data_IF_722412987901
#
_entry.id   IF_722412987901
#
_cell.length_a   1.000
_cell.length_b   1.000
_cell.length_c   1.000
_cell.angle_alpha   90.00
_cell.angle_beta   90.00
_cell.angle_gamma   90.00
#
_symmetry.space_group_name_H-M   'P 1'
#
loop_
_entity.id
_entity.type
_entity.pdbx_description
1 polymer ?
#
# COMPACT_ATOMS: atom_id res chain seq x y z
N UNK A 1 -18.00 -5.31 -33.42
CA UNK A 1 -18.01 -4.90 -32.23
C UNK A 1 -17.66 -5.73 -31.55
N UNK A 2 -16.05 -5.67 -30.59
CA UNK A 2 -16.09 -6.51 -29.42
C UNK A 2 -14.38 -7.55 -29.88
N UNK A 3 -13.82 -7.34 -30.27
CA UNK A 3 -12.59 -7.76 -29.40
C UNK A 3 -11.68 -6.99 -29.18
N UNK A 4 -12.09 -6.32 -27.71
CA UNK A 4 -11.21 -5.77 -27.23
C UNK A 4 -9.96 -7.11 -26.40
N UNK A 5 -9.43 -7.70 -26.82
CA UNK A 5 -8.51 -8.63 -26.07
C UNK A 5 -7.18 -7.79 -25.45
N UNK A 6 -7.52 -7.02 -24.19
CA UNK A 6 -6.66 -6.27 -23.73
C UNK A 6 -5.67 -7.50 -23.15
N UNK A 7 -4.70 -7.47 -23.86
CA UNK A 7 -3.41 -8.77 -23.36
C UNK A 7 -3.28 -8.16 -22.22
N UNK A 8 -3.10 -9.44 -21.07
CA UNK A 8 -2.46 -9.34 -19.74
C UNK A 8 -1.57 -8.79 -19.90
N UNK A 9 0.06 -8.81 -20.49
CA UNK A 9 1.02 -8.33 -20.27
C UNK A 9 1.27 -6.62 -20.41
N UNK A 10 -0.04 -6.51 -21.41
CA UNK A 10 -0.29 -4.84 -21.41
C UNK A 10 -0.87 -4.05 -20.01
N UNK A 11 -2.06 -4.99 -19.87
CA UNK A 11 -2.41 -4.21 -18.25
C UNK A 11 -2.04 -4.43 -17.09
N UNK A 12 -0.55 -5.27 -17.29
CA UNK A 12 0.14 -5.60 -15.97
C UNK A 12 1.02 -4.20 -16.49
N UNK A 13 1.74 -3.97 -17.62
CA UNK A 13 2.60 -2.92 -18.04
C UNK A 13 1.69 -1.45 -17.04
N UNK A 14 0.57 -1.20 -17.38
CA UNK A 14 -0.09 -0.31 -17.70
C UNK A 14 -0.48 -0.35 -15.84
N UNK A 15 -0.48 -0.94 -15.14
CA UNK A 15 -1.02 -1.21 -13.97
C UNK A 15 0.28 -0.67 -12.84
N UNK A 16 2.02 -1.38 -13.08
CA UNK A 16 3.14 -0.73 -12.56
C UNK A 16 3.06 0.62 -12.90
N UNK A 17 2.61 1.16 -14.11
CA UNK A 17 2.98 2.90 -14.23
C UNK A 17 2.06 3.22 -13.21
N UNK A 18 0.89 2.68 -13.32
CA UNK A 18 -0.26 3.65 -12.11
C UNK A 18 0.30 3.75 -10.54
N UNK A 19 1.21 2.51 -10.14
CA UNK A 19 1.69 2.09 -8.94
C UNK A 19 2.50 2.80 -8.74
N UNK A 20 3.71 3.65 -9.96
CA UNK A 20 4.69 3.98 -9.50
C UNK A 20 4.55 5.68 -9.41
N UNK A 21 3.17 5.78 -10.32
CA UNK A 21 2.89 7.50 -10.44
C UNK A 21 2.26 7.45 -8.93
N UNK A 22 1.35 6.68 -8.01
CA UNK A 22 0.26 7.07 -7.58
C UNK A 22 0.78 7.48 -6.11
N UNK A 23 1.59 8.62 -5.88
CA UNK A 23 2.29 9.00 -4.97
C UNK A 23 1.15 9.53 -3.64
N UNK A 24 -0.23 9.74 -4.07
CA UNK A 24 -1.35 10.35 -2.98
C UNK A 24 -2.03 9.21 -3.16
N UNK A 25 -1.95 8.26 -3.18
CA UNK A 25 -3.09 7.40 -2.81
C UNK A 25 -3.17 7.38 -1.10
N UNK A 26 -4.20 6.36 -0.67
CA UNK A 26 -4.95 6.28 0.50
C UNK A 26 -4.12 4.71 0.61
N UNK A 27 -3.71 4.31 1.76
CA UNK A 27 -3.15 3.12 2.42
C UNK A 27 -3.87 1.89 1.34
N UNK A 28 -5.00 2.14 1.59
CA UNK A 28 -5.70 1.07 1.23
C UNK A 28 -5.69 1.13 -0.10
N UNK A 29 -5.99 2.20 -1.16
CA UNK A 29 -5.84 2.35 -2.55
C UNK A 29 -4.59 1.62 -2.77
N UNK A 30 -3.51 1.98 -2.35
CA UNK A 30 -2.32 1.92 -2.56
C UNK A 30 -2.06 -0.22 -2.58
N UNK A 31 -2.91 -1.03 -1.83
CA UNK A 31 -2.89 -1.88 -0.97
C UNK A 31 -3.77 -2.47 -2.48
N UNK A 32 -5.59 -2.18 -2.82
CA UNK A 32 -5.88 -2.90 -3.72
C UNK A 32 -5.39 -2.61 -4.97
N UNK A 33 -4.17 -1.51 -5.30
CA UNK A 33 -3.42 -1.82 -6.57
C UNK A 33 -2.43 -2.93 -6.67
N UNK A 34 -1.69 -3.14 -5.24
CA UNK A 34 -0.73 -4.07 -5.48
C UNK A 34 -1.53 -5.66 -5.35
N UNK A 35 -2.76 -5.88 -4.89
CA UNK A 35 -3.52 -7.00 -5.01
C UNK A 35 -3.75 -7.27 -6.23
N UNK A 36 -4.55 -6.04 -7.09
CA UNK A 36 -4.78 -6.30 -8.51
C UNK A 36 -3.61 -6.49 -9.46
N UNK A 37 -2.12 -5.71 -9.04
CA UNK A 37 -1.26 -6.49 -9.50
C UNK A 37 -0.55 -7.63 -9.35
N UNK A 38 -0.53 -8.20 -8.16
CA UNK A 38 -0.21 -9.57 -7.93
C UNK A 38 -1.17 -10.93 -8.91
N UNK A 39 -2.58 -10.14 -8.68
CA UNK A 39 -4.03 -11.09 -9.29
C UNK A 39 -3.56 -11.24 -10.93
N UNK A 40 -3.08 -10.29 -11.76
CA UNK A 40 -2.82 -10.07 -13.38
C UNK A 40 -1.58 -10.93 -13.26
N UNK A 41 -0.44 -10.42 -12.38
CA UNK A 41 0.42 -10.97 -12.73
C UNK A 41 0.18 -12.80 -12.56
N UNK A 42 0.09 -13.36 -11.77
CA UNK A 42 -0.79 -14.40 -11.91
C UNK A 42 -1.35 -15.24 -12.90
N UNK A 43 -2.67 -14.63 -13.26
CA UNK A 43 -3.05 -14.86 -14.47
C UNK A 43 -2.42 -14.73 -15.59
N UNK A 44 -1.15 -13.75 -15.77
CA UNK A 44 -0.44 -13.75 -17.38
C UNK A 44 0.47 -15.39 -17.05
N UNK A 45 1.25 -15.24 -15.87
CA UNK A 45 2.11 -16.78 -15.85
C UNK A 45 1.44 -17.67 -16.03
N UNK A 46 -0.57 -17.82 -15.88
CA UNK A 46 -1.05 -18.99 -16.09
C UNK A 46 -2.10 -19.06 -17.71
N UNK A 47 -1.21 -18.11 -18.15
CA UNK A 47 -2.06 -17.64 -19.42
C UNK A 47 -1.35 -18.56 -20.76
N UNK A 48 -1.68 -18.82 -21.83
CA UNK A 48 -1.07 -18.87 -22.85
C UNK A 48 -0.59 -17.79 -23.56
N UNK A 49 -0.77 -16.30 -23.26
CA UNK A 49 0.26 -15.38 -23.72
C UNK A 49 1.55 -15.45 -22.91
N UNK A 50 2.00 -15.75 -21.50
CA UNK A 50 3.19 -15.68 -21.31
C UNK A 50 4.48 -17.04 -22.08
N UNK A 51 3.70 -18.08 -22.62
CA UNK A 51 4.69 -18.39 -23.24
C UNK A 51 5.18 -18.32 -24.89
N UNK A 52 4.33 -16.86 -24.83
CA UNK A 52 4.24 -16.55 -26.29
C UNK A 52 4.63 -15.17 -26.44
N UNK A 53 5.09 -15.10 -25.22
CA UNK A 53 6.34 -12.97 -24.88
C UNK A 53 7.93 -13.41 -25.12
N UNK A 54 8.06 -12.62 -25.95
CA UNK A 54 9.35 -12.41 -26.55
C UNK A 54 10.05 -11.99 -25.73
N UNK A 55 12.06 -12.73 -25.40
CA UNK A 55 12.52 -12.31 -24.08
C UNK A 55 12.67 -10.81 -23.76
N UNK A 56 12.26 -10.04 -25.18
CA UNK A 56 12.24 -8.44 -24.38
C UNK A 56 11.10 -8.01 -23.38
N UNK A 57 10.05 -8.67 -23.88
CA UNK A 57 8.33 -8.62 -23.43
C UNK A 57 8.96 -8.83 -21.71
N UNK A 58 9.59 -9.97 -21.26
CA UNK A 58 9.77 -10.70 -20.40
C UNK A 58 10.85 -10.14 -19.69
N UNK A 59 11.82 -9.21 -20.00
CA UNK A 59 12.89 -8.71 -19.24
C UNK A 59 12.19 -7.11 -19.19
N UNK A 60 11.26 -6.96 -19.66
CA UNK A 60 10.72 -5.60 -19.51
C UNK A 60 9.48 -5.47 -18.19
N UNK A 61 8.78 -6.93 -17.95
CA UNK A 61 7.99 -7.55 -16.86
C UNK A 61 8.66 -7.75 -15.66
N UNK A 62 10.16 -8.09 -16.02
CA UNK A 62 11.13 -8.62 -14.77
C UNK A 62 11.55 -7.01 -13.98
N UNK A 63 11.88 -6.16 -15.28
CA UNK A 63 12.43 -4.70 -14.81
C UNK A 63 11.24 -4.27 -13.66
N UNK A 64 10.23 -4.42 -14.59
CA UNK A 64 8.93 -3.38 -13.80
C UNK A 64 8.53 -4.18 -12.78
N UNK A 65 8.69 -5.24 -12.26
CA UNK A 65 8.36 -5.91 -11.25
C UNK A 65 9.45 -5.43 -9.99
N UNK A 66 10.97 -5.58 -10.33
CA UNK A 66 11.29 -4.91 -9.41
C UNK A 66 11.39 -3.75 -8.78
N UNK A 67 10.57 -2.50 -9.86
CA UNK A 67 10.26 -0.95 -9.28
C UNK A 67 9.40 -1.38 -8.75
N UNK A 68 8.21 -2.43 -8.75
CA UNK A 68 7.11 -2.63 -7.90
C UNK A 68 7.31 -3.05 -6.22
N UNK A 69 8.49 -4.00 -6.69
CA UNK A 69 8.96 -4.61 -5.36
C UNK A 69 9.31 -3.30 -4.21
N UNK A 70 10.36 -3.01 -5.31
CA UNK A 70 10.80 -1.38 -4.12
C UNK A 70 9.93 -0.60 -3.94
N UNK A 71 8.73 -0.63 -4.27
CA UNK A 71 7.35 0.31 -4.25
C UNK A 71 7.34 -0.28 -2.84
N UNK A 72 6.45 -1.28 -2.96
CA UNK A 72 5.99 -2.15 -1.86
C UNK A 72 6.55 -1.95 -0.38
N UNK A 73 7.90 -2.31 -0.61
CA UNK A 73 8.81 -2.31 0.78
C UNK A 73 8.79 -1.10 1.11
N UNK A 74 8.78 0.14 0.53
CA UNK A 74 8.52 1.46 0.79
C UNK A 74 7.32 1.50 1.40
N UNK A 75 6.18 1.80 0.81
CA UNK A 75 4.76 1.20 1.33
C UNK A 75 4.87 0.43 2.87
N UNK A 76 5.45 -0.67 2.89
CA UNK A 76 5.61 -1.75 4.55
C UNK A 76 6.06 -0.85 5.26
N UNK A 77 7.39 0.02 4.97
CA UNK A 77 8.13 1.03 6.17
C UNK A 77 7.24 2.13 6.49
N UNK A 78 6.13 2.99 5.59
CA UNK A 78 5.62 3.42 5.42
C UNK A 78 4.57 4.00 6.74
N UNK A 79 3.98 2.18 6.70
CA UNK A 79 3.02 1.64 7.58
C UNK A 79 3.44 1.31 8.94
N UNK A 80 4.84 0.64 8.60
CA UNK A 80 5.20 0.80 10.01
C UNK A 80 6.06 1.77 10.87
N UNK A 81 5.84 3.24 10.54
CA UNK A 81 6.13 4.02 10.54
C UNK A 81 4.98 5.22 11.27
N UNK A 82 4.16 4.76 10.71
CA UNK A 82 2.60 5.21 10.95
C UNK A 82 1.94 4.51 12.39
N UNK A 83 2.30 3.35 12.26
CA UNK A 83 1.56 2.09 13.17
C UNK A 83 2.29 2.59 14.89
N UNK A 84 3.87 3.07 14.48
CA UNK A 84 4.92 3.79 15.56
C UNK A 84 4.25 4.80 15.98
N UNK A 85 4.07 5.88 15.43
CA UNK A 85 3.14 7.34 15.56
C UNK A 85 1.93 7.32 16.26
N UNK A 86 0.87 6.08 15.90
CA UNK A 86 -0.16 6.17 15.82
C UNK A 86 -0.13 5.70 17.80
N UNK A 87 0.82 4.82 17.78
CA UNK A 87 0.96 4.20 19.12
C UNK A 87 1.23 5.05 20.28
N UNK A 88 2.23 6.20 19.59
CA UNK A 88 3.46 7.16 20.54
C UNK A 88 1.88 7.44 21.13
N UNK A 89 1.11 8.27 20.08
CA UNK A 89 0.15 9.22 20.32
C UNK A 89 -1.12 8.68 21.22
N UNK A 90 -1.57 7.17 21.07
CA UNK A 90 -2.63 6.59 21.67
C UNK A 90 -1.69 6.41 23.09
N UNK A 91 -0.84 6.08 23.52
CA UNK A 91 -0.14 5.97 25.00
C UNK A 91 -0.17 6.98 25.45
N UNK A 92 0.10 8.33 24.75
CA UNK A 92 0.15 9.42 25.39
C UNK A 92 -1.77 10.33 25.95
N UNK A 93 -2.33 10.20 25.02
CA UNK A 93 -3.61 10.29 25.59
C UNK A 93 -4.02 8.87 26.49
N UNK A 94 -4.03 7.71 26.02
CA UNK A 94 -4.31 6.91 27.78
C UNK A 94 -3.81 7.52 29.15
N UNK A 95 -2.22 7.85 29.10
CA UNK A 95 -1.87 8.56 30.31
C UNK A 95 -2.08 10.18 30.81
N UNK A 96 -2.29 10.71 29.69
CA UNK A 96 -3.33 12.34 30.17
C UNK A 96 -5.06 11.91 30.47
N UNK A 97 -5.76 10.92 30.31
CA UNK A 97 -6.55 10.67 30.52
C UNK A 97 -6.53 9.95 32.09
N UNK A 98 -5.38 9.22 32.37
CA UNK A 98 -5.45 8.64 33.47
C UNK A 98 -5.32 9.54 34.35
N UNK A 99 -4.49 10.79 34.31
CA UNK A 99 -3.99 11.83 35.41
C UNK A 99 -5.18 13.25 35.03
N UNK A 100 -6.68 13.01 34.39
CA UNK A 100 -7.44 13.98 34.57
C UNK A 100 -8.11 13.99 36.08
N UNK A 101 -8.85 12.85 36.32
CA UNK A 101 -9.25 12.80 37.85
C UNK A 101 -8.51 13.53 38.75
N UNK A 102 -7.59 12.94 38.73
CA UNK A 102 -6.20 13.65 39.62
C UNK A 102 -6.22 15.24 39.66
N UNK A 103 -6.43 15.88 38.19
CA UNK A 103 -6.45 17.31 38.07
C UNK A 103 -7.60 17.48 38.78
N UNK A 104 -8.96 17.18 38.52
CA UNK A 104 -9.92 17.97 38.83
C UNK A 104 -10.11 18.09 40.60
N UNK A 105 -9.98 16.74 41.11
CA UNK A 105 -9.62 16.74 42.76
C UNK A 105 -8.95 18.07 43.39
N UNK A 106 -7.95 17.95 42.56
CA UNK A 106 -6.91 18.97 43.08
C UNK A 106 -7.49 20.55 43.27
N UNK A 107 -8.49 20.59 41.75
CA UNK A 107 -9.31 22.15 41.60
C UNK A 107 -10.31 21.67 42.42
N UNK A 108 -10.81 21.30 43.23
CA UNK A 108 -12.14 21.14 43.97
C UNK A 108 -11.80 21.22 45.43
N UNK A 109 -10.39 20.99 45.75
CA UNK A 109 -10.01 21.15 47.01
C UNK A 109 -9.32 22.56 47.67
N UNK A 110 -9.03 23.63 46.13
CA UNK A 110 -8.57 25.13 46.50
C UNK A 110 -9.85 25.94 46.57
N UNK A 111 -11.04 25.29 46.76
CA UNK A 111 -12.30 26.07 46.91
C UNK A 111 -13.28 26.23 48.10
N UNK A 112 -12.28 25.58 48.94
CA UNK A 112 -12.54 25.49 50.47
C UNK A 112 -11.79 26.82 51.44
#
# INVERSE_FOLDING_TARGET
MKDSDSSLSILLLDLTRHILDESGASAEKKLELLEQYSDTFDQLLASDEFTRLSSEQLREIETRHERVMTWARNLETEFSHEMVGLRKKGVGLVKYLDVLPKRLSVRNVKKG
#
